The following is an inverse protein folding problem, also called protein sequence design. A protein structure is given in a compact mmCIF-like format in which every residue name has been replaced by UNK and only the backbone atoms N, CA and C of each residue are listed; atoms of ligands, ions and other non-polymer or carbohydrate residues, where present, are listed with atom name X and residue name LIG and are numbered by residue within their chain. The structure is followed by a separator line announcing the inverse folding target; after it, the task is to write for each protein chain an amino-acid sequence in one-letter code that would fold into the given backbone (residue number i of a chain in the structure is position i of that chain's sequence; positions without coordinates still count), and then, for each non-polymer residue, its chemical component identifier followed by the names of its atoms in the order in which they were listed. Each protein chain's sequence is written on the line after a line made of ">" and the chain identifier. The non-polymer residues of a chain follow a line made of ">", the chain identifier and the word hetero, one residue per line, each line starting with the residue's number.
data_IF_239251252658
#
_entry.id   IF_239251252658
#
_cell.length_a   1.000
_cell.length_b   1.000
_cell.length_c   1.000
_cell.angle_alpha   90.00
_cell.angle_beta   90.00
_cell.angle_gamma   90.00
#
_symmetry.space_group_name_H-M   'P 1'
#
loop_
_entity.id
_entity.type
_entity.pdbx_description
1 polymer ?
#
# COMPACT_ATOMS: atom_id res chain seq x y z
N UNK A 1 7.47 -9.92 -3.95
CA UNK A 1 8.45 -9.10 -4.45
C UNK A 1 8.59 -9.04 -3.31
N UNK A 2 10.08 -7.98 -2.95
CA UNK A 2 10.47 -7.07 -2.14
C UNK A 2 10.38 -6.04 -2.72
N UNK A 3 9.72 -5.18 -1.83
CA UNK A 3 10.00 -3.11 -1.73
C UNK A 3 10.66 -2.61 -0.74
N UNK A 4 11.54 -1.76 -0.94
CA UNK A 4 12.26 -0.97 -0.04
C UNK A 4 12.01 0.96 -0.29
N UNK A 5 11.00 1.27 0.58
CA UNK A 5 10.21 2.52 -0.12
C UNK A 5 11.79 3.42 -0.16
N UNK A 6 12.24 3.58 1.03
CA UNK A 6 13.47 4.52 0.99
C UNK A 6 15.01 3.67 1.74
N UNK A 7 16.23 4.35 1.37
CA UNK A 7 17.14 3.33 2.11
C UNK A 7 16.91 3.15 3.28
N UNK A 8 16.28 3.96 4.02
CA UNK A 8 15.97 3.71 5.82
C UNK A 8 15.16 3.01 6.00
N UNK A 9 14.03 2.44 5.23
CA UNK A 9 13.05 2.33 5.45
C UNK A 9 13.13 0.38 5.61
N UNK A 10 12.45 -0.22 6.32
CA UNK A 10 11.90 -1.80 6.41
C UNK A 10 11.94 -2.61 4.81
N UNK A 11 12.06 -3.64 4.52
CA UNK A 11 12.20 -4.22 3.47
C UNK A 11 10.75 -4.94 3.35
N UNK A 12 9.91 -4.81 2.22
CA UNK A 12 8.72 -5.54 2.67
C UNK A 12 8.67 -6.43 1.51
N UNK A 13 8.12 -7.72 1.50
CA UNK A 13 7.64 -9.01 1.04
C UNK A 13 6.48 -8.22 0.42
N UNK A 14 5.99 -7.86 -0.99
CA UNK A 14 4.48 -7.71 -1.05
C UNK A 14 4.01 -9.10 -1.98
N UNK A 15 2.88 -8.97 -2.21
CA UNK A 15 2.20 -10.02 -3.13
C UNK A 15 1.41 -9.03 -4.67
N UNK A 16 1.48 -9.21 -5.28
CA UNK A 16 0.77 -8.62 -6.27
C UNK A 16 0.34 -9.44 -7.06
N UNK A 17 -1.06 -9.61 -6.95
CA UNK A 17 -2.59 -10.79 -7.90
C UNK A 17 -2.85 -9.45 -8.94
N UNK A 18 -2.62 -10.38 -10.34
CA UNK A 18 -3.16 -9.91 -11.31
C UNK A 18 -4.61 -10.92 -11.85
N UNK A 19 -5.59 -10.25 -11.57
CA UNK A 19 -7.02 -10.91 -12.25
C UNK A 19 -6.96 -10.35 -13.22
N UNK A 20 -7.66 -11.48 -14.09
CA UNK A 20 -8.13 -11.39 -15.72
C UNK A 20 -9.35 -10.57 -15.74
N UNK A 21 -8.96 -9.50 -16.53
CA UNK A 21 -9.92 -8.31 -16.24
C UNK A 21 -10.02 -7.23 -15.06
N UNK A 22 -9.01 -7.57 -13.88
CA UNK A 22 -9.55 -6.63 -12.61
C UNK A 22 -7.81 -6.24 -12.59
N UNK A 23 -8.38 -4.95 -11.90
CA UNK A 23 -7.37 -4.17 -11.36
C UNK A 23 -6.25 -4.97 -10.19
N UNK A 24 -4.93 -4.92 -10.18
CA UNK A 24 -4.33 -5.38 -9.20
C UNK A 24 -4.48 -5.22 -8.15
N UNK A 25 -4.39 -6.31 -7.20
CA UNK A 25 -4.87 -6.54 -5.56
C UNK A 25 -3.15 -6.41 -5.37
N UNK A 26 -2.88 -5.81 -4.10
CA UNK A 26 -1.59 -5.92 -3.59
C UNK A 26 -1.71 -5.77 -2.12
N UNK A 27 -0.89 -6.96 -1.37
CA UNK A 27 -1.22 -6.96 0.20
C UNK A 27 0.28 -7.32 0.56
N UNK A 28 0.36 -6.81 1.68
CA UNK A 28 2.40 -7.21 2.64
C UNK A 28 2.06 -8.42 3.14
N UNK A 29 3.10 -9.33 2.82
CA UNK A 29 3.21 -10.51 3.54
C UNK A 29 4.39 -10.71 4.13
N UNK A 30 5.24 -10.08 4.43
CA UNK A 30 6.37 -10.12 5.40
C UNK A 30 7.08 -8.55 5.30
N UNK A 31 7.01 -7.72 6.66
CA UNK A 31 6.38 -8.55 8.15
C UNK A 31 5.52 -7.75 7.95
N UNK A 32 4.23 -8.70 8.55
CA UNK A 32 3.10 -8.54 8.91
C UNK A 32 2.92 -7.18 9.32
N UNK A 33 1.92 -6.38 8.67
CA UNK A 33 1.76 -4.66 8.86
C UNK A 33 0.60 -4.41 10.58
N UNK A 34 1.64 -3.61 11.24
CA UNK A 34 0.95 -3.66 13.00
C UNK A 34 0.28 -2.67 12.85
N UNK A 35 -0.44 -2.29 13.72
CA UNK A 35 -1.99 -1.17 13.94
C UNK A 35 -1.12 -0.23 14.91
N UNK A 36 -0.69 1.19 14.67
CA UNK A 36 -0.94 1.73 15.51
C UNK A 36 -1.40 1.67 16.87
N UNK A 37 -0.84 2.15 18.03
CA UNK A 37 -1.61 1.67 19.26
C UNK A 37 -3.07 2.26 19.57
N UNK A 38 -4.04 1.70 19.73
CA UNK A 38 -5.50 2.02 19.75
C UNK A 38 -6.15 2.32 18.26
N UNK A 39 -5.48 1.83 17.47
CA UNK A 39 -5.90 1.69 16.36
C UNK A 39 -6.70 0.56 15.96
N UNK A 40 -7.42 0.50 15.25
CA UNK A 40 -8.52 -1.30 14.96
C UNK A 40 -8.61 -1.53 13.98
N UNK A 41 -8.43 -0.90 12.99
CA UNK A 41 -7.44 -1.07 11.27
C UNK A 41 -6.47 -0.71 10.61
N UNK A 42 -6.02 -0.76 9.77
CA UNK A 42 -5.02 -0.31 9.11
C UNK A 42 -5.92 0.85 8.14
N UNK A 43 -5.20 2.30 8.14
CA UNK A 43 -5.44 3.52 7.01
C UNK A 43 -5.80 2.87 5.74
N UNK A 44 -6.27 3.34 4.82
CA UNK A 44 -6.08 3.05 3.37
C UNK A 44 -6.43 1.53 2.89
N UNK A 45 -6.74 1.02 3.44
CA UNK A 45 -6.91 -0.81 3.03
C UNK A 45 -8.39 -1.14 2.98
N UNK A 46 -8.42 -2.23 1.57
CA UNK A 46 -9.79 -3.02 1.46
C UNK A 46 -9.60 -3.88 2.28
N UNK A 47 -11.19 -4.44 2.35
CA UNK A 47 -10.99 -5.91 3.03
C UNK A 47 -9.72 -7.30 2.98
N UNK A 48 -9.29 -7.64 3.76
CA UNK A 48 -8.15 -8.61 3.60
C UNK A 48 -6.71 -7.76 3.89
N UNK A 49 -6.67 -6.64 4.18
CA UNK A 49 -5.55 -5.99 3.83
C UNK A 49 -4.73 -5.49 2.61
N UNK A 50 -5.77 -5.43 1.58
CA UNK A 50 -5.56 -4.67 0.50
C UNK A 50 -5.47 -3.77 0.39
N UNK A 51 -3.97 -2.95 -0.05
CA UNK A 51 -3.60 -1.76 -0.45
C UNK A 51 -4.31 -0.49 -0.98
N UNK A 52 -5.19 0.01 -0.52
CA UNK A 52 -5.48 1.51 -1.41
C UNK A 52 -4.52 2.05 -2.03
N UNK A 53 -4.41 1.66 -3.42
CA UNK A 53 -2.74 2.53 -3.92
C UNK A 53 -3.53 3.82 -4.23
N UNK A 54 -4.37 4.29 -5.53
CA UNK A 54 -5.09 4.93 -6.19
C UNK A 54 -6.34 5.05 -6.54
N UNK A 55 -6.93 6.38 -6.64
CA UNK A 55 -8.27 6.85 -7.06
C UNK A 55 -8.91 5.62 -8.32
N UNK A 56 -10.52 5.56 -8.09
CA UNK A 56 -10.95 4.75 -8.69
C UNK A 56 -10.78 5.55 -10.43
N UNK A 57 -10.56 4.56 -11.26
CA UNK A 57 -10.36 5.43 -12.59
C UNK A 57 -8.95 5.22 -12.84
N UNK A 58 -7.90 6.28 -11.83
CA UNK A 58 -6.67 6.45 -12.37
C UNK A 58 -5.93 5.24 -12.39
N UNK A 59 -5.90 3.71 -12.41
CA UNK A 59 -5.58 2.77 -12.77
C UNK A 59 -5.89 2.47 -14.16
N UNK A 60 -5.34 2.06 -15.30
CA UNK A 60 -5.73 1.34 -16.26
C UNK A 60 -5.07 0.02 -16.89
N UNK A 61 -5.67 -0.93 -17.46
CA UNK A 61 -5.01 -2.39 -18.04
C UNK A 61 -3.24 -2.23 -18.88
N UNK A 62 -3.43 -0.78 -19.38
CA UNK A 62 -2.44 -0.63 -20.28
C UNK A 62 -0.99 -0.02 -19.36
N UNK A 63 -1.09 0.11 -17.98
CA UNK A 63 -0.06 0.71 -17.55
C UNK A 63 0.74 -0.64 -17.03
N UNK A 64 1.65 0.19 -17.12
CA UNK A 64 3.32 -0.87 -16.74
C UNK A 64 2.76 -1.04 -14.63
N UNK A 65 2.94 -2.36 -14.07
CA UNK A 65 3.57 -2.40 -12.88
C UNK A 65 4.22 -1.69 -12.40
N UNK A 66 5.81 -1.89 -13.19
CA UNK A 66 6.84 -1.07 -12.17
C UNK A 66 7.00 -0.09 -12.47
N UNK A 67 6.11 0.73 -13.41
CA UNK A 67 5.89 2.59 -13.33
C UNK A 67 4.39 2.66 -12.82
N UNK A 68 3.69 2.03 -12.09
CA UNK A 68 2.59 2.26 -11.28
C UNK A 68 2.70 1.55 -10.33
N UNK A 69 2.10 0.24 -9.91
CA UNK A 69 1.71 -0.17 -8.83
C UNK A 69 2.85 -0.61 -8.00
N UNK A 70 4.31 -0.79 -8.51
CA UNK A 70 5.67 -0.51 -7.96
C UNK A 70 6.01 1.09 -6.66
N UNK A 71 5.79 1.58 -7.54
CA UNK A 71 6.30 3.36 -7.11
C UNK A 71 5.06 3.48 -6.20
N UNK A 72 3.49 3.24 -6.11
CA UNK A 72 2.38 3.64 -5.10
C UNK A 72 2.32 2.60 -4.35
N UNK A 73 2.67 1.45 -4.21
CA UNK A 73 3.08 0.29 -3.26
C UNK A 73 4.39 0.91 -2.24
N UNK A 74 5.35 1.55 -2.82
CA UNK A 74 6.73 2.00 -2.30
C UNK A 74 6.02 3.04 -1.37
N UNK A 75 5.36 4.28 -2.08
CA UNK A 75 4.78 5.98 -1.50
C UNK A 75 3.59 5.16 -0.33
N UNK A 76 2.92 4.39 -0.43
CA UNK A 76 1.36 4.18 0.75
C UNK A 76 2.60 3.29 2.00
N UNK A 77 3.68 2.75 1.50
CA UNK A 77 4.56 1.89 2.63
C UNK A 77 5.43 3.27 3.42
N UNK A 78 5.99 4.22 2.49
CA UNK A 78 5.74 5.20 3.59
C UNK A 78 5.32 5.73 4.42
N UNK A 79 3.93 6.28 4.24
CA UNK A 79 2.71 6.99 4.72
C UNK A 79 2.66 5.93 6.02
N UNK A 80 2.55 4.18 5.81
CA UNK A 80 2.52 3.51 6.76
C UNK A 80 3.50 4.01 7.77
N UNK A 81 4.95 3.70 7.38
CA UNK A 81 6.07 3.79 8.25
C UNK A 81 5.62 5.21 9.50
N UNK A 82 5.34 6.42 8.95
CA UNK A 82 5.06 7.70 9.11
C UNK A 82 4.00 7.12 10.28
N UNK A 83 2.45 6.88 9.62
CA UNK A 83 1.45 6.39 10.31
C UNK A 83 1.67 5.57 11.49
N UNK A 84 2.38 4.81 11.76
CA UNK A 84 3.10 3.76 12.70
C UNK A 84 3.79 4.66 13.72
N UNK A 85 4.66 5.38 13.18
CA UNK A 85 5.12 6.69 14.04
C UNK A 85 4.40 7.92 15.05
N UNK A 86 3.55 7.96 14.29
CA UNK A 86 2.72 9.39 14.54
C UNK A 86 0.87 8.96 15.04
N UNK A 87 0.67 7.85 14.32
CA UNK A 87 -1.52 7.59 14.61
C UNK A 87 -1.42 8.34 13.30
N UNK A 88 -0.84 9.04 12.55
CA UNK A 88 -1.09 10.80 11.52
C UNK A 88 -1.20 10.11 10.32
N UNK A 89 -2.04 9.33 9.49
CA UNK A 89 -1.79 9.57 7.78
C UNK A 89 -1.60 10.87 7.29
N UNK A 90 -0.60 10.64 6.64
CA UNK A 90 -0.05 11.49 5.47
C UNK A 90 -0.45 11.38 4.29
N UNK A 91 -0.42 10.03 3.91
CA UNK A 91 -1.40 9.59 2.32
C UNK A 91 -2.04 10.85 1.98
N UNK A 92 -2.34 10.69 0.33
CA UNK A 92 -3.37 11.12 -0.40
C UNK A 92 -4.45 9.97 -0.37
N UNK A 93 -5.82 10.38 -0.48
CA UNK A 93 -7.29 9.74 -0.23
C UNK A 93 -7.81 10.54 0.68
N UNK A 94 -8.97 10.97 0.57
CA UNK A 94 -9.46 11.49 1.89
C UNK A 94 -10.31 10.39 2.39
N UNK A 95 -9.52 10.42 4.01
CA UNK A 95 -10.72 9.98 4.71
C UNK A 95 -12.08 11.03 4.82
N UNK A 96 -13.25 10.45 4.59
CA UNK A 96 -14.26 11.39 4.85
C UNK A 96 -14.82 10.52 6.24
#
# INVERSE_FOLDING_TARGET
>A
MSIRPSPVSQVYTVRILQQHGGRPQVTVIDPPLQLYPGATSLPHVYPDDELCLYYPGQWKPKMLLSTTIVPWTAEWLMHYELWLATGQWSGGGHGG
#
